data_IF_271480281738
#
_entry.id   IF_271480281738
#
_cell.length_a   1.000
_cell.length_b   1.000
_cell.length_c   1.000
_cell.angle_alpha   90.00
_cell.angle_beta   90.00
_cell.angle_gamma   90.00
#
_symmetry.space_group_name_H-M   'P 1'
#
loop_
_entity.id
_entity.type
_entity.pdbx_description
1 polymer ?
#
# COMPACT_ATOMS: atom_id res chain seq x y z
N UNK A 1 3.99 37.29 -4.83
CA UNK A 1 3.35 36.90 -4.24
C UNK A 1 3.05 35.68 -3.56
N UNK A 2 2.77 35.22 -2.59
CA UNK A 2 2.55 33.88 -2.28
C UNK A 2 0.87 33.32 -3.05
N UNK A 3 0.68 32.02 -3.79
CA UNK A 3 -0.52 32.12 -4.63
C UNK A 3 -1.65 32.04 -3.94
N UNK A 4 -3.00 31.83 -4.02
CA UNK A 4 -4.14 31.63 -3.24
C UNK A 4 -3.94 30.01 -3.13
N UNK A 5 -4.87 29.74 -1.66
CA UNK A 5 -5.01 28.23 -1.82
C UNK A 5 -5.64 27.61 -3.27
N UNK A 6 -5.73 26.36 -3.67
CA UNK A 6 -6.07 25.86 -4.71
C UNK A 6 -7.38 25.39 -4.31
N UNK A 7 -7.99 25.30 -3.27
CA UNK A 7 -9.26 25.04 -2.88
C UNK A 7 -10.50 26.56 -3.02
N UNK A 8 -11.09 26.69 -4.25
CA UNK A 8 -11.76 28.03 -4.26
C UNK A 8 -12.43 28.39 -3.48
N UNK A 9 -12.88 27.97 -2.72
CA UNK A 9 -14.02 28.31 -1.53
C UNK A 9 -13.22 28.96 0.06
N UNK A 10 -11.41 28.66 -0.37
CA UNK A 10 -10.69 29.24 0.61
C UNK A 10 -10.23 30.43 0.70
N UNK A 11 -10.23 31.72 1.10
CA UNK A 11 -9.16 32.42 0.91
C UNK A 11 -8.30 33.04 1.35
N UNK A 12 -8.10 31.87 2.21
CA UNK A 12 -6.31 32.39 2.75
C UNK A 12 -5.28 31.69 1.44
N UNK A 13 -3.64 32.18 1.65
CA UNK A 13 -2.66 32.44 0.90
C UNK A 13 -2.40 30.85 1.12
N UNK A 14 -1.34 30.28 0.16
CA UNK A 14 -1.18 29.11 0.38
C UNK A 14 0.33 29.23 0.77
N UNK A 15 0.58 28.48 1.77
CA UNK A 15 2.17 27.84 2.59
C UNK A 15 2.95 27.02 1.91
N UNK A 16 2.27 25.75 1.14
CA UNK A 16 2.96 24.68 0.88
C UNK A 16 2.52 24.45 -0.45
N UNK A 17 3.34 23.66 -1.40
CA UNK A 17 3.14 22.79 -2.82
C UNK A 17 2.87 21.57 -2.20
N UNK A 18 1.80 20.97 -2.87
CA UNK A 18 2.27 19.87 -2.80
C UNK A 18 2.14 19.14 -3.67
N UNK A 19 3.58 18.39 -3.68
CA UNK A 19 4.58 17.81 -5.26
C UNK A 19 3.49 16.43 -5.96
N UNK A 20 2.74 15.97 -5.07
CA UNK A 20 1.92 14.62 -5.63
C UNK A 20 0.67 15.16 -6.43
N UNK A 21 0.09 16.15 -6.16
CA UNK A 21 -1.22 16.68 -7.20
C UNK A 21 -0.71 17.73 -7.90
N UNK A 22 0.17 18.37 -7.74
CA UNK A 22 0.63 20.19 -7.90
C UNK A 22 -0.04 21.33 -7.54
N UNK A 23 -0.86 21.14 -6.51
CA UNK A 23 -1.48 22.24 -5.86
C UNK A 23 -0.96 22.99 -4.47
N UNK A 24 -1.29 24.17 -4.65
CA UNK A 24 -1.08 25.17 -3.86
C UNK A 24 -1.75 25.19 -2.68
N UNK A 25 -1.46 24.64 -1.30
CA UNK A 25 -2.64 24.40 -0.29
C UNK A 25 -2.07 25.06 0.52
N UNK A 26 -3.23 25.84 1.66
CA UNK A 26 -3.05 26.26 3.06
C UNK A 26 -3.13 25.69 3.74
N UNK A 27 -2.40 25.38 4.90
CA UNK A 27 -1.56 24.72 6.03
C UNK A 27 -2.82 23.80 7.06
N UNK A 28 -4.06 23.95 6.47
CA UNK A 28 -5.71 23.68 6.86
C UNK A 28 -5.54 22.39 5.81
N UNK A 29 -5.80 22.85 4.99
CA UNK A 29 -6.40 21.93 3.64
C UNK A 29 -5.19 21.26 3.69
N UNK A 30 -3.61 21.52 3.62
CA UNK A 30 -2.59 20.53 3.52
C UNK A 30 -2.99 19.78 4.85
N UNK A 31 -3.18 19.41 5.83
CA UNK A 31 -3.47 18.69 6.81
C UNK A 31 -4.70 17.66 6.36
N UNK A 32 -6.00 18.32 6.02
CA UNK A 32 -6.86 17.73 5.52
C UNK A 32 -6.35 16.82 4.13
N UNK A 33 -5.41 17.14 3.45
CA UNK A 33 -5.78 16.52 1.93
C UNK A 33 -4.71 15.48 2.55
N UNK A 34 -3.43 15.56 3.40
CA UNK A 34 -2.70 14.46 3.99
C UNK A 34 -3.49 13.51 5.03
N UNK A 35 -4.21 13.72 5.60
CA UNK A 35 -5.37 12.63 6.33
C UNK A 35 -5.99 12.14 5.19
N UNK A 36 -6.66 12.71 4.08
CA UNK A 36 -6.87 11.84 3.13
C UNK A 36 -6.41 10.84 2.33
N UNK A 37 -5.23 11.12 2.50
CA UNK A 37 -3.70 10.25 1.80
C UNK A 37 -3.70 9.46 2.92
N UNK A 38 -3.54 9.41 4.04
CA UNK A 38 -3.13 8.35 5.16
C UNK A 38 -4.40 7.68 5.41
N UNK A 39 -6.03 8.11 5.26
CA UNK A 39 -6.85 7.11 4.86
C UNK A 39 -7.07 5.90 3.94
N UNK A 40 -6.67 6.29 2.97
CA UNK A 40 -6.23 5.78 2.05
C UNK A 40 -4.94 4.58 2.05
N UNK A 41 -3.99 5.14 2.54
CA UNK A 41 -2.63 4.30 2.53
C UNK A 41 -2.74 3.19 3.63
N UNK A 42 -3.39 3.73 4.74
CA UNK A 42 -3.44 2.44 5.87
C UNK A 42 -4.11 1.30 5.56
N UNK A 43 -5.37 1.25 5.07
CA UNK A 43 -5.97 -0.18 4.51
C UNK A 43 -4.82 -0.84 4.02
N UNK A 44 -3.96 -0.06 2.91
CA UNK A 44 -3.37 -1.09 1.96
C UNK A 44 -2.07 -1.56 2.54
N UNK A 45 -1.56 -1.55 3.22
CA UNK A 45 -0.66 -1.53 4.66
C UNK A 45 -1.37 -3.05 5.27
N UNK A 46 -2.02 -2.79 5.82
CA UNK A 46 -3.13 -3.83 6.03
C UNK A 46 -3.33 -5.34 5.37
N UNK A 47 -3.77 -5.23 4.13
CA UNK A 47 -3.80 -6.46 3.05
C UNK A 47 -2.33 -6.80 2.32
N UNK A 48 -1.33 -5.38 2.34
CA UNK A 48 0.13 -5.96 1.51
C UNK A 48 0.70 -7.29 2.63
N UNK A 49 0.42 -6.71 3.93
CA UNK A 49 0.90 -7.87 4.54
C UNK A 49 -0.15 -9.19 5.06
N UNK A 50 -1.58 -8.90 4.64
CA UNK A 50 -1.96 -10.48 4.89
C UNK A 50 -1.48 -11.32 3.63
N UNK A 51 -0.93 -10.54 2.55
CA UNK A 51 -0.67 -10.86 0.84
C UNK A 51 0.41 -11.45 0.85
N UNK A 52 1.56 -10.77 1.95
CA UNK A 52 2.62 -11.26 2.46
C UNK A 52 2.53 -12.66 3.14
N UNK A 53 1.97 -12.55 4.47
CA UNK A 53 1.84 -13.67 5.50
C UNK A 53 1.00 -14.97 4.60
N UNK A 54 -0.23 -14.50 3.73
CA UNK A 54 -0.63 -15.89 2.82
C UNK A 54 0.61 -16.53 2.00
N UNK A 55 1.43 -15.35 1.10
CA UNK A 55 2.58 -16.14 0.42
C UNK A 55 3.77 -16.62 1.52
N UNK A 56 3.89 -16.22 2.46
CA UNK A 56 4.82 -17.02 3.36
C UNK A 56 4.24 -18.40 3.76
N UNK A 57 2.87 -18.64 4.13
CA UNK A 57 2.28 -19.56 4.38
C UNK A 57 1.89 -20.91 2.85
N UNK A 58 1.86 -20.50 1.81
CA UNK A 58 1.87 -21.16 0.36
C UNK A 58 2.74 -22.22 0.53
N UNK A 59 3.65 -21.97 1.66
CA UNK A 59 4.98 -23.01 2.05
C UNK A 59 5.09 -24.17 0.56
N UNK A 60 5.34 -23.92 -0.55
CA UNK A 60 5.45 -24.38 -1.84
C UNK A 60 6.96 -25.71 -1.98
N UNK A 61 7.77 -25.48 -1.19
CA UNK A 61 8.61 -26.10 -0.68
C UNK A 61 8.25 -27.56 -0.06
N UNK A 62 7.42 -27.31 1.25
CA UNK A 62 6.79 -28.46 1.46
C UNK A 62 5.63 -29.20 0.69
N UNK A 63 4.97 -28.92 -0.12
CA UNK A 63 3.94 -29.43 -1.47
C UNK A 63 4.81 -29.77 -2.00
N UNK A 64 6.28 -29.34 -2.52
CA UNK A 64 7.16 -29.76 -3.63
C UNK A 64 7.78 -31.24 -3.10
N UNK A 65 8.18 -31.10 -1.81
CA UNK A 65 8.72 -32.01 -0.74
C UNK A 65 7.93 -33.82 -0.58
N UNK A 66 6.65 -33.07 -0.42
CA UNK A 66 5.42 -34.13 -0.23
C UNK A 66 5.47 -34.66 -1.53
N UNK A 67 5.44 -34.02 -2.95
CA UNK A 67 5.41 -34.63 -3.93
C UNK A 67 6.48 -35.42 -4.16
N UNK A 68 7.81 -35.66 -4.12
CA UNK A 68 8.66 -36.47 -4.48
C UNK A 68 9.10 -37.15 -3.52
N UNK A 69 8.72 -37.34 -2.06
CA UNK A 69 8.56 -38.33 -1.29
C UNK A 69 7.60 -39.38 -1.76
N UNK A 70 6.03 -39.10 -2.09
CA UNK A 70 5.22 -40.06 -3.09
C UNK A 70 5.88 -40.49 -4.14
N UNK A 71 5.94 -39.76 -5.21
CA UNK A 71 6.57 -40.64 -6.58
C UNK A 71 8.10 -41.45 -6.14
N UNK A 72 8.95 -41.39 -5.36
CA UNK A 72 9.95 -42.02 -4.72
C UNK A 72 9.57 -43.45 -4.25
N UNK A 73 8.25 -42.95 -3.27
CA UNK A 73 7.83 -44.33 -2.97
C UNK A 73 7.17 -45.16 -3.87
N UNK A 74 6.86 -44.59 -4.88
CA UNK A 74 6.20 -44.89 -6.03
C UNK A 74 6.78 -45.86 -7.03
N UNK A 75 8.11 -45.31 -6.87
CA UNK A 75 9.35 -45.43 -7.73
C UNK A 75 9.79 -47.41 -6.77
N UNK A 76 9.67 -47.28 -5.70
CA UNK A 76 10.63 -48.77 -5.20
C UNK A 76 9.53 -49.64 -4.94
N UNK A 77 7.79 -49.04 -4.98
CA UNK A 77 7.32 -50.00 -4.81
C UNK A 77 6.71 -50.78 -6.09
N UNK A 78 7.34 -50.12 -7.38
CA UNK A 78 7.56 -50.99 -8.19
C UNK A 78 8.30 -52.25 -8.52
#
# INVERSE_FOLDING_TARGET
MSPPCAIHTCKRKSQALCHCCSKNLCLDHLKEHNDLIYAQLNPLVGEINTLHNQMLALNVDEVIDKCRQKLDKWRHDC
#
